data_IF_767634716090
#
_entry.id   IF_767634716090
#
_cell.length_a   1.000
_cell.length_b   1.000
_cell.length_c   1.000
_cell.angle_alpha   90.00
_cell.angle_beta   90.00
_cell.angle_gamma   90.00
#
_symmetry.space_group_name_H-M   'P 1'
#
loop_
_entity.id
_entity.type
_entity.pdbx_description
1 polymer ?
#
# COMPACT_ATOMS: atom_id res chain seq x y z
N UNK A 1 30.74 30.03 38.39
CA UNK A 1 31.14 28.67 37.97
C UNK A 1 30.13 27.26 38.13
N UNK A 2 29.53 27.37 39.52
CA UNK A 2 28.38 26.62 40.36
C UNK A 2 26.94 26.04 39.65
N UNK A 3 26.34 27.10 38.74
CA UNK A 3 24.98 27.11 38.46
C UNK A 3 24.89 26.30 37.05
N UNK A 4 25.60 25.82 36.54
CA UNK A 4 25.39 25.57 35.12
C UNK A 4 26.36 24.21 34.85
N UNK A 5 27.13 23.84 36.05
CA UNK A 5 27.44 22.66 36.21
C UNK A 5 26.35 21.38 37.29
N UNK A 6 26.17 22.05 37.95
CA UNK A 6 24.80 21.61 39.04
C UNK A 6 23.34 20.74 37.63
N UNK A 7 23.32 21.81 36.93
CA UNK A 7 22.23 21.57 35.73
C UNK A 7 22.33 20.14 34.48
N UNK A 8 23.90 20.23 34.52
CA UNK A 8 23.91 19.51 33.96
C UNK A 8 24.07 17.80 34.18
N UNK A 9 24.06 17.90 35.56
CA UNK A 9 24.76 17.11 36.40
C UNK A 9 23.13 16.58 37.03
N UNK A 10 22.17 17.19 37.13
CA UNK A 10 20.50 17.07 37.04
C UNK A 10 19.80 16.63 35.69
N UNK A 11 20.93 17.03 34.35
CA UNK A 11 19.94 16.75 33.27
C UNK A 11 20.85 14.87 33.10
N UNK A 12 22.21 14.75 33.20
CA UNK A 12 22.28 13.75 33.55
C UNK A 12 21.97 12.90 34.43
N UNK A 13 21.39 13.28 35.27
CA UNK A 13 21.03 11.93 36.48
C UNK A 13 19.36 11.28 35.89
N UNK A 14 18.80 12.57 35.55
CA UNK A 14 17.34 12.42 34.65
C UNK A 14 17.03 11.47 33.51
N UNK A 15 18.26 11.91 32.78
CA UNK A 15 18.55 10.87 31.65
C UNK A 15 18.61 9.31 31.81
N UNK A 16 19.71 9.48 32.66
CA UNK A 16 20.34 7.97 33.79
C UNK A 16 18.70 7.30 34.12
N UNK A 17 17.74 7.75 34.80
CA UNK A 17 16.25 7.46 35.48
C UNK A 17 15.57 6.58 34.32
N UNK A 18 15.33 7.85 33.26
CA UNK A 18 14.71 7.46 31.97
C UNK A 18 15.11 6.27 31.50
N UNK A 19 16.38 6.11 31.41
CA UNK A 19 17.13 4.32 30.14
C UNK A 19 16.44 3.25 31.34
N UNK A 20 16.99 3.39 32.97
CA UNK A 20 16.66 2.61 33.62
C UNK A 20 15.20 1.92 34.01
N UNK A 21 14.41 2.71 33.70
CA UNK A 21 12.72 3.12 33.23
C UNK A 21 11.97 2.11 31.95
N UNK A 22 12.83 2.44 31.39
CA UNK A 22 12.83 2.39 29.59
C UNK A 22 13.18 0.41 29.70
N UNK A 23 14.26 0.55 30.37
CA UNK A 23 15.34 -1.14 30.36
C UNK A 23 14.36 -2.02 31.26
N UNK A 24 13.50 -1.54 32.34
CA UNK A 24 13.03 -2.20 33.22
C UNK A 24 11.50 -2.77 32.48
N UNK A 25 10.80 -1.84 31.58
CA UNK A 25 9.49 -1.71 31.01
C UNK A 25 10.16 -2.76 29.83
N UNK A 26 10.87 -3.02 28.95
CA UNK A 26 11.22 -3.57 27.92
C UNK A 26 11.42 -5.56 28.83
N UNK A 27 12.47 -5.29 30.17
CA UNK A 27 12.55 -6.42 30.34
C UNK A 27 10.73 -7.01 31.09
N UNK A 28 10.05 -6.43 31.45
CA UNK A 28 8.64 -6.81 31.92
C UNK A 28 7.78 -7.20 30.56
N UNK A 29 7.86 -6.68 29.62
CA UNK A 29 7.42 -6.92 27.69
C UNK A 29 8.24 -8.04 27.41
N UNK A 30 9.39 -8.47 27.53
CA UNK A 30 10.23 -9.37 27.33
C UNK A 30 9.35 -10.94 27.83
N UNK A 31 9.04 -10.79 29.17
CA UNK A 31 8.48 -11.77 29.98
C UNK A 31 7.40 -11.86 29.64
N UNK A 32 6.60 -10.90 29.81
CA UNK A 32 5.00 -11.40 29.01
C UNK A 32 4.60 -12.14 27.69
N UNK A 33 5.96 -11.42 26.74
CA UNK A 33 5.67 -11.70 25.50
C UNK A 33 6.20 -13.62 25.31
N UNK A 34 7.04 -14.28 26.68
CA UNK A 34 7.32 -15.16 26.75
C UNK A 34 6.72 -16.18 27.30
N UNK A 35 5.69 -15.62 28.35
CA UNK A 35 4.32 -16.37 28.97
C UNK A 35 3.53 -16.25 27.86
N UNK A 36 3.21 -15.31 27.42
CA UNK A 36 2.47 -15.30 26.06
C UNK A 36 2.30 -16.90 25.16
N UNK A 37 3.80 -16.92 24.47
CA UNK A 37 4.34 -17.68 23.79
C UNK A 37 4.25 -18.90 24.23
N UNK A 38 4.80 -19.31 25.72
CA UNK A 38 4.14 -20.45 26.30
C UNK A 38 2.95 -21.06 26.93
N UNK A 39 1.94 -20.40 27.05
CA UNK A 39 0.55 -20.08 27.18
C UNK A 39 -0.51 -20.41 25.46
N UNK A 40 0.50 -20.19 24.26
CA UNK A 40 -0.34 -20.71 22.79
C UNK A 40 0.81 -21.69 22.68
N UNK A 41 1.66 -22.09 23.09
CA UNK A 41 2.11 -23.49 22.57
C UNK A 41 1.34 -24.72 23.70
N UNK A 42 0.92 -24.22 25.09
CA UNK A 42 0.10 -24.93 25.69
C UNK A 42 -1.11 -25.83 24.78
N UNK A 43 -1.97 -23.92 24.23
CA UNK A 43 -2.75 -24.49 23.61
C UNK A 43 -3.16 -25.35 22.42
N UNK A 44 -1.75 -25.06 21.90
CA UNK A 44 -1.98 -26.55 20.77
C UNK A 44 -1.25 -27.42 20.57
N UNK A 45 -1.12 -28.19 21.88
CA UNK A 45 -0.38 -29.55 22.47
C UNK A 45 -1.16 -30.60 21.93
N UNK A 46 -2.69 -30.12 22.23
CA UNK A 46 -3.69 -31.38 21.71
C UNK A 46 -4.65 -31.52 20.21
N UNK A 47 -3.72 -30.12 19.30
CA UNK A 47 -4.86 -30.42 17.87
C UNK A 47 -4.48 -31.45 17.15
N UNK A 48 -5.11 -32.69 16.97
CA UNK A 48 -4.72 -33.86 16.19
C UNK A 48 -4.18 -33.39 14.57
N UNK A 49 -3.12 -34.38 14.23
CA UNK A 49 -2.57 -33.76 13.17
C UNK A 49 -3.69 -34.10 12.25
N UNK A 50 -3.71 -33.08 10.68
CA UNK A 50 -4.42 -33.41 9.70
C UNK A 50 -4.19 -34.96 9.21
N UNK A 51 -5.42 -36.15 9.00
CA UNK A 51 -5.13 -36.88 8.47
C UNK A 51 -4.42 -37.28 7.57
N UNK A 52 -3.43 -37.73 6.92
CA UNK A 52 -2.51 -37.75 5.90
C UNK A 52 -3.45 -38.43 4.81
N UNK A 53 -3.85 -37.77 3.50
CA UNK A 53 -4.80 -38.32 2.38
C UNK A 53 -4.14 -39.26 1.85
N UNK A 54 -5.13 -40.42 2.04
CA UNK A 54 -4.98 -41.85 1.46
C UNK A 54 -5.15 -41.44 -0.15
N UNK A 55 -3.83 -42.12 -0.81
CA UNK A 55 -3.92 -41.98 -2.15
C UNK A 55 -5.42 -42.31 -2.91
N UNK A 56 -5.64 -41.58 -3.79
CA UNK A 56 -6.64 -41.71 -4.45
C UNK A 56 -6.87 -43.55 -5.33
N UNK A 57 -7.80 -44.02 -5.11
CA UNK A 57 -8.17 -45.47 -5.68
C UNK A 57 -8.89 -44.85 -6.77
N UNK A 58 -7.93 -44.93 -8.53
CA UNK A 58 -8.52 -45.12 -9.02
C UNK A 58 -9.87 -46.36 -9.56
N UNK A 59 -11.02 -46.25 -10.25
CA UNK A 59 -12.18 -47.10 -10.88
C UNK A 59 -11.52 -47.95 -11.75
N UNK A 60 -11.54 -49.23 -11.32
CA UNK A 60 -11.03 -49.94 -12.62
C UNK A 60 -11.55 -50.43 -14.03
N UNK A 61 -11.54 -49.83 -14.82
CA UNK A 61 -12.15 -50.65 -16.49
C UNK A 61 -11.44 -51.55 -16.87
N UNK A 62 -11.47 -52.37 -17.54
CA UNK A 62 -10.99 -53.37 -17.85
C UNK A 62 -10.87 -53.55 -19.29
N UNK A 63 -9.54 -53.73 -19.60
CA UNK A 63 -9.24 -54.02 -21.40
C UNK A 63 -8.58 -53.44 -22.47
N UNK A 64 -7.74 -53.95 -22.53
CA UNK A 64 -7.38 -53.48 -23.94
C UNK A 64 -5.60 -53.57 -24.62
N UNK A 65 -5.06 -54.19 -24.68
CA UNK A 65 -3.57 -54.20 -25.34
C UNK A 65 -3.61 -53.12 -26.50
N UNK A 66 -2.64 -52.49 -26.97
CA UNK A 66 -1.16 -52.18 -27.61
C UNK A 66 -0.72 -51.27 -27.28
N UNK A 67 0.70 -51.70 -27.03
CA UNK A 67 2.12 -50.78 -27.04
C UNK A 67 2.02 -50.53 -28.85
N UNK A 68 2.71 -49.11 -28.67
CA UNK A 68 3.73 -48.35 -29.67
C UNK A 68 4.40 -47.15 -28.56
N UNK A 69 5.56 -47.22 -29.13
CA UNK A 69 7.07 -46.33 -28.92
C UNK A 69 6.36 -45.25 -29.83
N UNK A 70 6.41 -43.70 -29.15
CA UNK A 70 6.57 -42.02 -29.68
C UNK A 70 6.70 -41.14 -28.98
N UNK A 71 7.98 -40.61 -28.55
CA UNK A 71 8.35 -39.04 -28.45
C UNK A 71 7.47 -38.34 -28.01
N UNK A 72 8.51 -37.60 -26.38
CA UNK A 72 7.68 -36.20 -26.08
C UNK A 72 7.67 -35.35 -26.47
N UNK A 73 6.63 -34.50 -27.46
CA UNK A 73 6.85 -32.99 -27.61
C UNK A 73 7.16 -32.45 -26.30
N UNK A 74 8.54 -31.32 -26.79
CA UNK A 74 8.39 -30.13 -25.58
C UNK A 74 7.62 -29.14 -25.83
N UNK A 75 7.07 -28.99 -24.44
CA UNK A 75 6.08 -27.86 -24.14
C UNK A 75 7.04 -26.67 -24.57
N UNK A 76 6.64 -26.32 -25.78
CA UNK A 76 6.37 -24.80 -26.00
C UNK A 76 5.65 -23.58 -25.26
N UNK A 77 6.96 -23.03 -24.46
CA UNK A 77 6.17 -21.76 -23.72
C UNK A 77 5.99 -20.52 -24.84
N UNK A 78 4.65 -20.35 -25.03
CA UNK A 78 3.89 -19.55 -25.61
C UNK A 78 4.82 -18.20 -24.87
N UNK A 79 5.32 -18.03 -25.65
CA UNK A 79 5.64 -16.18 -25.13
C UNK A 79 4.92 -15.17 -25.19
N UNK A 80 4.19 -14.33 -24.51
CA UNK A 80 3.29 -13.37 -25.10
C UNK A 80 4.23 -12.54 -25.99
N UNK A 81 3.51 -11.92 -26.27
CA UNK A 81 4.37 -11.07 -28.08
C UNK A 81 4.65 -9.91 -27.36
N UNK A 82 4.40 -8.92 -26.53
CA UNK A 82 4.56 -7.79 -25.68
C UNK A 82 5.40 -8.01 -24.82
N UNK A 83 6.07 -8.12 -24.38
CA UNK A 83 7.83 -7.89 -23.27
C UNK A 83 8.56 -7.21 -24.34
N UNK A 84 8.85 -5.74 -23.85
CA UNK A 84 10.31 -4.94 -24.92
C UNK A 84 11.26 -5.82 -23.93
N UNK A 85 12.45 -5.92 -24.63
CA UNK A 85 13.44 -6.58 -24.76
C UNK A 85 14.13 -6.05 -23.71
N UNK A 86 13.73 -4.60 -23.25
CA UNK A 86 14.00 -3.50 -22.27
C UNK A 86 13.06 -3.83 -21.46
N UNK A 87 12.83 -4.29 -19.86
CA UNK A 87 11.70 -4.52 -19.12
C UNK A 87 10.89 -2.79 -19.63
N UNK A 88 9.44 -3.21 -18.36
CA UNK A 88 8.66 -1.88 -18.62
C UNK A 88 9.56 -0.87 -17.57
N UNK A 89 9.04 0.68 -18.07
CA UNK A 89 9.26 1.86 -17.37
C UNK A 89 9.42 1.94 -16.23
N UNK A 90 8.26 1.63 -15.79
CA UNK A 90 7.56 1.29 -14.43
C UNK A 90 8.71 0.56 -13.51
N UNK A 91 9.26 0.11 -14.08
CA UNK A 91 10.32 -1.19 -13.25
C UNK A 91 11.77 -0.50 -13.17
N UNK A 92 12.23 0.06 -14.55
CA UNK A 92 13.54 0.73 -15.20
C UNK A 92 13.54 2.00 -13.78
N UNK A 93 12.35 2.63 -14.03
CA UNK A 93 12.23 3.82 -13.01
C UNK A 93 12.36 3.78 -11.57
N UNK A 94 11.81 2.51 -10.44
CA UNK A 94 12.02 1.77 -9.56
C UNK A 94 13.15 1.30 -9.41
N UNK A 95 14.24 0.81 -10.41
CA UNK A 95 15.64 0.68 -9.95
C UNK A 95 16.78 1.62 -10.13
N UNK A 96 16.18 2.57 -10.54
CA UNK A 96 17.03 4.42 -10.58
C UNK A 96 16.76 4.87 -9.94
N UNK A 97 15.60 4.85 -8.60
CA UNK A 97 15.10 5.03 -7.49
C UNK A 97 15.97 4.63 -6.33
N UNK A 98 15.93 2.86 -6.55
CA UNK A 98 16.73 2.15 -5.99
C UNK A 98 17.62 2.68 -5.54
N UNK A 99 18.92 2.94 -6.67
CA UNK A 99 20.24 3.23 -6.84
C UNK A 99 20.09 4.59 -6.23
N UNK A 100 19.65 5.06 -6.35
CA UNK A 100 19.61 6.56 -5.78
C UNK A 100 19.05 6.71 -4.40
N UNK A 101 18.86 6.23 -3.67
CA UNK A 101 18.35 5.90 -2.64
C UNK A 101 19.75 5.64 -1.83
N UNK A 102 20.13 4.51 -2.19
CA UNK A 102 21.15 3.55 -1.96
C UNK A 102 22.82 4.70 -1.80
N UNK A 103 22.70 5.31 -3.11
CA UNK A 103 23.85 6.20 -2.84
C UNK A 103 23.81 7.26 -1.95
N UNK A 104 22.60 7.81 -1.50
CA UNK A 104 22.45 8.79 -0.74
C UNK A 104 22.25 8.02 0.85
N UNK A 105 22.83 6.79 0.82
CA UNK A 105 22.73 6.54 2.14
C UNK A 105 21.35 6.48 3.30
N UNK A 106 20.37 6.83 2.22
CA UNK A 106 18.84 6.60 3.18
C UNK A 106 18.09 5.23 3.83
N UNK A 107 18.77 5.24 5.09
CA UNK A 107 17.81 4.33 5.91
C UNK A 107 16.01 4.02 5.42
N UNK A 108 15.74 3.07 4.74
CA UNK A 108 14.06 2.64 4.68
C UNK A 108 13.41 2.33 6.28
N UNK A 109 13.96 2.54 7.36
CA UNK A 109 12.71 2.18 8.53
C UNK A 109 12.66 3.72 9.38
N UNK A 110 12.21 3.98 9.37
CA UNK A 110 11.37 4.94 10.10
C UNK A 110 9.78 4.16 10.59
N UNK A 111 9.93 3.52 11.34
CA UNK A 111 8.25 3.29 12.04
C UNK A 111 7.22 4.20 12.07
N UNK A 112 6.49 4.27 11.32
CA UNK A 112 5.34 4.86 11.30
C UNK A 112 5.57 6.34 10.32
N UNK A 113 6.26 5.93 9.65
CA UNK A 113 6.74 6.78 8.25
C UNK A 113 6.25 6.36 6.64
N UNK A 114 5.72 6.48 6.40
CA UNK A 114 5.41 6.45 4.56
C UNK A 114 6.13 7.50 3.40
N UNK A 115 6.85 7.25 3.21
CA UNK A 115 7.78 7.94 2.54
C UNK A 115 7.27 8.72 1.08
N UNK A 116 6.11 7.65 0.32
CA UNK A 116 5.71 8.31 -0.74
C UNK A 116 4.50 9.16 -0.27
N UNK A 117 3.84 8.58 0.55
CA UNK A 117 2.84 9.46 0.54
C UNK A 117 2.54 10.74 0.63
N UNK A 118 1.17 11.17 -0.25
CA UNK A 118 1.60 12.16 -0.57
C UNK A 118 -0.25 13.04 -0.40
N UNK A 119 -0.60 13.98 0.05
CA UNK A 119 -1.53 15.06 0.30
C UNK A 119 -2.31 15.74 -1.07
N UNK A 120 -2.90 15.59 -1.46
CA UNK A 120 -2.73 16.26 -2.89
C UNK A 120 -4.26 16.98 -2.05
N UNK A 121 -4.17 18.27 -2.14
CA UNK A 121 -4.87 19.33 -1.78
C UNK A 121 -5.08 20.77 -2.59
N UNK A 122 -6.30 21.37 -2.50
CA UNK A 122 -6.63 22.86 -2.83
C UNK A 122 -6.27 23.47 -1.74
N UNK A 123 -5.24 24.44 -2.11
CA UNK A 123 -5.10 25.58 -1.07
C UNK A 123 -5.82 26.50 -1.65
N UNK A 124 -6.61 27.11 -0.70
CA UNK A 124 -7.27 28.29 -1.24
C UNK A 124 -6.52 29.40 -0.35
N UNK A 125 -7.12 30.75 -0.17
CA UNK A 125 -5.95 32.11 0.94
C UNK A 125 -6.33 31.94 2.02
N UNK A 126 -7.41 31.00 2.49
CA UNK A 126 -7.44 30.80 3.95
C UNK A 126 -8.36 29.54 4.58
N UNK A 127 -8.28 28.67 3.94
CA UNK A 127 -8.57 27.49 3.85
C UNK A 127 -8.06 26.42 3.36
N UNK A 128 -8.09 24.77 3.09
CA UNK A 128 -8.13 23.72 2.18
C UNK A 128 -9.30 23.03 2.65
N UNK A 129 -10.38 22.92 1.44
CA UNK A 129 -11.38 22.58 1.18
C UNK A 129 -11.55 21.00 1.43
N UNK A 130 -10.23 20.44 -0.26
CA UNK A 130 -10.21 19.32 -0.70
C UNK A 130 -9.17 18.79 -0.39
N UNK A 131 -8.68 17.58 -0.01
CA UNK A 131 -7.80 16.48 0.14
C UNK A 131 -8.27 14.97 0.08
N UNK A 132 -6.96 14.57 -0.88
CA UNK A 132 -7.19 13.27 -1.43
C UNK A 132 -5.32 12.64 -1.55
N UNK A 133 -5.50 11.27 -0.96
CA UNK A 133 -4.07 10.53 -1.25
C UNK A 133 -3.08 10.66 -2.78
N UNK A 134 -2.28 10.41 -2.40
CA UNK A 134 -1.65 10.49 -3.86
C UNK A 134 -0.49 9.52 -3.36
N UNK A 135 0.77 9.16 -4.10
CA UNK A 135 1.95 8.47 -3.78
C UNK A 135 3.11 9.06 -4.86
N UNK A 136 4.08 9.74 -4.28
CA UNK A 136 5.15 9.76 -5.05
C UNK A 136 5.71 8.93 -5.77
N UNK A 137 5.90 8.86 -6.97
CA UNK A 137 6.45 7.35 -8.05
C UNK A 137 8.02 8.27 -8.77
N UNK A 138 8.41 9.62 -8.33
CA UNK A 138 9.60 9.86 -8.89
C UNK A 138 9.41 11.57 -7.96
N UNK A 139 10.93 11.80 -8.94
CA UNK A 139 11.03 13.32 -8.59
C UNK A 139 10.09 14.14 -8.28
N UNK A 140 9.35 14.20 -9.30
CA UNK A 140 8.34 14.93 -9.84
C UNK A 140 7.10 14.67 -10.25
N UNK A 141 6.91 13.08 -9.73
CA UNK A 141 5.79 12.85 -10.04
C UNK A 141 4.54 12.52 -9.01
N UNK A 142 3.68 12.72 -8.89
CA UNK A 142 2.57 12.04 -8.03
C UNK A 142 1.21 11.50 -8.72
N UNK A 143 1.34 9.86 -8.33
CA UNK A 143 0.12 9.27 -8.53
C UNK A 143 -1.17 9.44 -7.89
N UNK A 144 -2.01 9.93 -8.33
CA UNK A 144 -3.61 9.97 -7.18
C UNK A 144 -4.62 9.76 -8.57
N UNK A 145 -5.79 9.58 -7.70
CA UNK A 145 -6.92 9.50 -8.36
C UNK A 145 -7.45 10.68 -10.05
N UNK A 146 -7.97 10.46 -10.74
CA UNK A 146 -8.66 11.03 -11.67
C UNK A 146 -9.72 12.37 -10.95
N UNK A 147 -10.59 11.55 -10.05
CA UNK A 147 -11.67 12.00 -9.51
C UNK A 147 -10.74 13.79 -8.63
N UNK A 148 -9.45 12.87 -7.91
CA UNK A 148 -8.79 13.97 -6.88
C UNK A 148 -8.57 15.07 -7.47
N UNK A 149 -8.39 14.81 -8.72
CA UNK A 149 -7.50 16.13 -9.92
C UNK A 149 -8.93 16.91 -10.48
N UNK A 150 -9.63 16.50 -11.02
CA UNK A 150 -10.54 17.26 -11.82
C UNK A 150 -12.13 17.78 -10.90
N UNK A 151 -12.49 16.92 -9.53
CA UNK A 151 -13.70 17.24 -8.64
C UNK A 151 -13.19 18.39 -7.45
N UNK A 152 -11.27 17.66 -7.30
CA UNK A 152 -11.13 18.29 -6.13
C UNK A 152 -11.01 19.83 -6.60
N UNK A 153 -9.61 20.00 -7.98
CA UNK A 153 -9.16 21.16 -8.52
C UNK A 153 -7.88 21.49 -7.54
N UNK A 154 -6.94 20.52 -7.94
CA UNK A 154 -5.83 19.85 -6.45
C UNK A 154 -4.85 21.41 -7.33
N UNK A 155 -4.41 22.07 -6.32
CA UNK A 155 -3.35 22.84 -7.05
C UNK A 155 -1.79 22.97 -6.04
N UNK A 156 -1.95 22.03 -5.10
CA UNK A 156 -0.66 21.60 -4.35
C UNK A 156 -0.64 20.49 -3.66
N UNK A 157 0.34 19.87 -3.27
CA UNK A 157 0.82 18.27 -2.80
C UNK A 157 1.37 18.96 -1.36
N UNK A 158 1.35 18.01 -0.46
CA UNK A 158 2.15 18.00 0.83
C UNK A 158 3.19 16.26 1.24
N UNK A 159 4.10 16.14 1.37
CA UNK A 159 4.80 15.32 1.42
C UNK A 159 5.60 15.25 2.88
N UNK A 160 5.83 14.43 3.33
CA UNK A 160 6.46 14.01 4.57
C UNK A 160 5.27 14.36 6.01
N UNK A 161 4.07 14.18 5.07
CA UNK A 161 3.12 14.43 6.32
C UNK A 161 2.91 13.96 7.40
N UNK A 162 3.89 14.72 8.90
CA UNK A 162 3.73 13.29 9.87
C UNK A 162 2.91 14.14 10.69
N UNK A 163 1.96 13.85 11.66
CA UNK A 163 1.18 14.03 12.73
C UNK A 163 1.60 15.81 13.50
N UNK A 164 2.99 15.64 13.01
CA UNK A 164 3.46 16.95 14.07
C UNK A 164 3.90 18.00 13.01
N UNK A 165 3.08 18.30 11.95
CA UNK A 165 2.69 19.63 10.90
C UNK A 165 4.48 19.96 10.38
N UNK A 166 5.53 19.84 11.55
CA UNK A 166 6.31 20.77 10.92
C UNK A 166 7.63 19.96 10.02
N UNK A 167 7.17 18.75 9.69
CA UNK A 167 8.43 18.00 8.71
C UNK A 167 7.60 18.19 7.24
N UNK A 168 6.34 18.63 7.09
CA UNK A 168 6.18 18.72 5.69
C UNK A 168 6.57 19.43 4.89
N UNK A 169 6.70 19.13 3.09
CA UNK A 169 7.20 19.28 2.24
C UNK A 169 6.27 20.08 1.44
N UNK A 170 5.96 20.78 1.31
CA UNK A 170 5.06 21.74 -0.09
C UNK A 170 5.13 22.22 -1.06
N UNK A 171 4.48 21.47 -1.93
CA UNK A 171 5.14 21.57 -3.66
C UNK A 171 3.75 22.05 -4.31
N UNK A 172 3.79 23.13 -5.04
CA UNK A 172 2.65 23.44 -6.10
C UNK A 172 2.80 22.60 -7.09
N UNK A 173 1.35 22.36 -7.91
CA UNK A 173 1.43 21.49 -9.29
C UNK A 173 1.85 22.13 -10.55
N UNK A 174 2.50 21.47 -11.11
CA UNK A 174 2.85 22.44 -12.56
C UNK A 174 2.19 22.08 -13.67
N UNK A 175 1.50 21.06 -13.28
CA UNK A 175 0.90 20.34 -14.53
C UNK A 175 -0.47 18.96 -13.42
N UNK A 176 -1.41 19.21 -14.17
CA UNK A 176 -2.33 17.76 -13.83
C UNK A 176 -2.40 17.21 -15.32
N UNK A 177 -2.37 15.46 -15.12
CA UNK A 177 -2.61 14.47 -16.24
C UNK A 177 -3.28 13.63 -15.80
N UNK A 178 -4.78 13.90 -16.56
CA UNK A 178 -5.70 13.08 -16.05
C UNK A 178 -5.97 11.97 -17.17
N UNK A 179 -6.63 10.86 -16.62
CA UNK A 179 -6.54 9.51 -17.86
C UNK A 179 -7.33 10.15 -18.98
N UNK A 180 -7.33 10.31 -20.41
CA UNK A 180 -7.89 10.99 -21.31
C UNK A 180 -9.43 10.60 -21.59
N UNK A 181 -9.67 9.08 -21.08
CA UNK A 181 -10.87 8.23 -20.79
C UNK A 181 -11.40 8.46 -19.60
N UNK A 182 -11.82 9.17 -18.68
CA UNK A 182 -11.57 9.33 -17.57
C UNK A 182 -13.70 9.85 -17.77
N UNK A 183 -14.48 8.88 -17.02
CA UNK A 183 -15.44 9.04 -16.80
C UNK A 183 -16.26 8.46 -15.90
N UNK A 184 -17.41 9.12 -15.39
CA UNK A 184 -18.36 8.44 -14.17
C UNK A 184 -17.92 7.42 -13.50
N UNK A 185 -16.19 7.93 -12.67
CA UNK A 185 -15.13 7.22 -12.36
C UNK A 185 -14.78 5.97 -12.72
N UNK A 186 -15.46 5.61 -14.32
CA UNK A 186 -14.26 4.53 -15.12
C UNK A 186 -13.23 5.67 -15.55
N UNK A 187 -11.90 4.59 -15.60
CA UNK A 187 -10.53 5.42 -15.46
C UNK A 187 -10.00 6.38 -14.57
N UNK A 188 -10.27 6.41 -13.44
CA UNK A 188 -9.96 6.84 -12.60
C UNK A 188 -8.46 7.19 -12.09
N UNK A 189 -7.69 7.32 -13.07
CA UNK A 189 -6.35 7.92 -12.62
C UNK A 189 -5.76 9.07 -12.98
N UNK A 190 -4.80 9.72 -12.08
CA UNK A 190 -4.18 10.99 -12.63
C UNK A 190 -2.74 10.72 -12.13
N UNK A 191 -1.86 11.65 -12.85
CA UNK A 191 -0.35 11.80 -12.35
C UNK A 191 -0.31 13.31 -12.26
N UNK A 192 0.00 14.32 -11.23
CA UNK A 192 0.60 15.37 -11.43
C UNK A 192 2.07 15.55 -10.97
N UNK A 193 2.26 16.51 -12.19
CA UNK A 193 3.61 16.73 -12.23
C UNK A 193 4.03 18.18 -11.22
N UNK A 194 5.02 17.84 -10.22
CA UNK A 194 5.20 19.29 -9.64
C UNK A 194 5.88 20.19 -9.75
N UNK A 195 6.19 21.58 -9.55
CA UNK A 195 6.92 22.91 -10.22
C UNK A 195 8.23 22.56 -10.41
N UNK A 196 8.76 21.18 -9.22
CA UNK A 196 10.13 21.50 -9.04
C UNK A 196 10.51 19.81 -8.19
N UNK A 197 12.00 19.33 -8.38
CA UNK A 197 11.99 18.50 -7.70
C UNK A 197 12.17 18.03 -6.06
N UNK A 198 11.62 16.83 -5.87
CA UNK A 198 11.52 16.70 -4.29
C UNK A 198 12.92 16.11 -4.18
N UNK A 199 13.95 16.58 -3.13
CA UNK A 199 15.22 16.14 -2.65
C UNK A 199 14.40 14.25 -1.79
N UNK A 200 15.28 13.70 -2.14
CA UNK A 200 14.83 12.33 -1.42
C UNK A 200 15.52 12.28 0.32
N UNK A 201 14.81 11.73 1.15
CA UNK A 201 15.28 11.39 1.80
C UNK A 201 14.71 10.45 3.02
N UNK A 202 15.33 10.24 4.49
CA UNK A 202 14.58 9.26 5.12
C UNK A 202 12.86 9.31 5.25
N UNK A 203 12.32 10.80 5.04
CA UNK A 203 10.93 11.30 5.35
C UNK A 203 10.28 11.21 4.18
N UNK A 204 10.86 11.03 2.90
CA UNK A 204 10.35 11.54 1.48
C UNK A 204 11.05 10.43 0.67
N UNK A 205 10.56 9.67 -0.06
CA UNK A 205 11.02 8.93 -1.36
C UNK A 205 9.97 8.06 -2.13
N UNK A 206 10.06 7.98 -3.06
CA UNK A 206 8.88 7.72 -4.06
C UNK A 206 8.52 6.27 -3.73
N UNK A 207 7.82 5.84 -4.05
CA UNK A 207 7.51 4.21 -4.17
C UNK A 207 7.43 3.80 -5.54
N UNK A 208 7.59 2.42 -6.03
CA UNK A 208 7.20 1.77 -7.06
C UNK A 208 6.22 0.98 -7.41
N UNK A 209 6.35 1.07 -8.87
CA UNK A 209 4.27 0.98 -9.32
C UNK A 209 4.73 -0.88 -8.64
N UNK A 210 3.38 -1.30 -9.00
CA UNK A 210 3.21 -2.50 -9.38
C UNK A 210 2.85 -3.13 -10.78
N UNK A 211 3.83 -3.67 -11.41
CA UNK A 211 3.78 -4.04 -12.80
C UNK A 211 3.58 -5.49 -12.79
N UNK A 212 2.73 -6.33 -11.48
CA UNK A 212 1.77 -7.43 -11.89
C UNK A 212 0.44 -7.41 -12.59
N UNK A 213 0.15 -8.17 -13.38
CA UNK A 213 -1.25 -8.17 -13.80
C UNK A 213 -2.34 -8.78 -12.25
N UNK A 214 -1.73 -9.42 -11.74
CA UNK A 214 -2.24 -9.99 -10.71
C UNK A 214 -1.72 -9.89 -9.40
N UNK A 215 -2.42 -9.25 -8.23
CA UNK A 215 -1.71 -8.47 -6.54
C UNK A 215 -1.90 -9.73 -6.14
N UNK A 216 -0.59 -10.04 -5.76
CA UNK A 216 -0.34 -11.61 -4.24
C UNK A 216 -1.47 -11.21 -3.56
N UNK A 217 -1.84 -12.25 -2.82
CA UNK A 217 -2.23 -12.20 -1.73
C UNK A 217 -1.49 -11.65 -0.71
N UNK A 218 -1.29 -10.59 -0.18
CA UNK A 218 -0.51 -10.23 0.94
C UNK A 218 -0.78 -9.30 1.63
N UNK A 219 -0.46 -9.06 3.23
CA UNK A 219 -0.76 -7.33 3.80
C UNK A 219 -0.31 -6.74 2.80
N UNK A 220 -1.44 -6.16 2.59
CA UNK A 220 -1.77 -4.37 2.37
C UNK A 220 -2.28 -3.16 3.58
N UNK A 221 -1.49 -2.15 2.99
CA UNK A 221 -1.13 -1.36 3.67
C UNK A 221 -2.49 -0.29 3.25
N UNK A 222 -3.44 0.64 3.48
CA UNK A 222 -4.42 0.91 3.25
C UNK A 222 -4.65 2.49 3.48
N UNK A 223 -4.65 3.60 2.77
CA UNK A 223 -3.99 4.91 2.62
C UNK A 223 -5.22 5.55 2.94
N UNK A 224 -6.39 6.83 3.54
CA UNK A 224 -7.17 7.41 2.97
C UNK A 224 -7.09 8.65 4.14
N UNK A 225 -8.21 9.46 3.72
CA UNK A 225 -8.69 10.40 4.70
C UNK A 225 -10.35 10.68 5.03
N UNK A 226 -10.10 10.40 6.47
CA UNK A 226 -11.68 10.75 6.95
C UNK A 226 -12.12 12.09 7.35
N UNK A 227 -13.30 12.47 7.04
CA UNK A 227 -13.59 13.45 7.94
C UNK A 227 -13.71 13.40 9.03
N UNK A 228 -13.23 14.27 10.28
CA UNK A 228 -13.98 13.85 11.92
C UNK A 228 -14.63 15.23 11.70
N UNK A 229 -16.13 15.51 12.18
CA UNK A 229 -17.21 16.05 12.05
C UNK A 229 -16.74 17.83 12.45
N UNK A 230 -15.67 17.73 13.20
CA UNK A 230 -15.20 19.33 13.18
C UNK A 230 -14.67 19.44 11.65
N UNK A 231 -15.40 20.30 11.02
CA UNK A 231 -15.10 20.96 9.84
C UNK A 231 -13.93 21.44 9.39
N UNK A 232 -12.43 21.92 10.21
CA UNK A 232 -11.48 22.30 10.44
C UNK A 232 -10.40 21.04 10.31
N UNK A 233 -10.59 20.02 10.48
CA UNK A 233 -9.44 18.47 11.13
C UNK A 233 -9.92 17.48 10.13
N UNK A 234 -9.51 17.56 9.18
CA UNK A 234 -9.12 16.31 8.23
C UNK A 234 -7.97 15.62 8.54
N UNK A 235 -8.12 14.29 9.08
CA UNK A 235 -7.13 13.55 9.62
C UNK A 235 -6.80 11.91 8.87
N UNK A 236 -5.51 12.29 8.38
CA UNK A 236 -5.10 11.19 7.75
C UNK A 236 -5.43 9.51 8.31
N UNK A 237 -6.07 8.40 8.10
CA UNK A 237 -6.30 7.39 8.78
C UNK A 237 -4.92 6.59 7.74
N UNK A 238 -4.70 5.78 8.68
CA UNK A 238 -3.84 4.67 8.14
C UNK A 238 -4.59 3.13 8.53
N UNK A 239 -4.84 2.40 7.66
CA UNK A 239 -5.29 0.95 8.03
C UNK A 239 -4.59 -0.54 7.63
N UNK A 240 -4.21 -1.28 8.50
CA UNK A 240 -3.76 -2.57 7.93
C UNK A 240 -4.87 -3.88 7.59
N UNK A 241 -4.85 -4.15 6.79
CA UNK A 241 -5.38 -5.42 6.07
C UNK A 241 -4.63 -6.26 5.42
N UNK A 242 -5.38 -7.51 5.22
CA UNK A 242 -5.27 -8.72 4.33
C UNK A 242 -5.79 -8.74 2.99
N UNK A 243 -5.27 -8.89 2.01
CA UNK A 243 -6.32 -8.77 0.70
C UNK A 243 -6.17 -10.57 0.96
N UNK A 244 -7.19 -10.85 0.28
CA UNK A 244 -7.35 -12.43 0.86
C UNK A 244 -8.30 -12.29 -0.66
N UNK A 245 -8.34 -14.25 -0.83
CA UNK A 245 -9.38 -14.54 -1.81
C UNK A 245 -10.93 -14.09 -1.99
N UNK A 246 -11.27 -13.37 -3.26
CA UNK A 246 -12.67 -12.64 -3.76
C UNK A 246 -13.73 -13.54 -2.91
N UNK A 247 -13.89 -14.73 -2.44
CA UNK A 247 -14.39 -15.46 -2.21
C UNK A 247 -15.07 -15.63 -0.99
N UNK A 248 -14.33 -14.36 0.05
CA UNK A 248 -14.07 -15.06 1.07
C UNK A 248 -15.13 -13.27 1.38
N UNK A 249 -15.32 -12.52 0.19
CA UNK A 249 -16.62 -10.94 0.31
C UNK A 249 -17.54 -11.91 -0.65
N UNK A 250 -17.34 -12.45 -1.58
CA UNK A 250 -18.61 -12.89 -2.11
C UNK A 250 -19.75 -13.55 -1.38
N UNK A 251 -19.84 -14.30 0.00
CA UNK A 251 -20.82 -14.42 0.23
C UNK A 251 -21.74 -13.58 1.38
N UNK A 252 -21.06 -12.26 1.75
CA UNK A 252 -21.83 -11.38 1.73
C UNK A 252 -22.10 -9.75 0.84
N UNK A 253 -21.47 -10.26 -0.50
CA UNK A 253 -21.22 -9.19 -1.54
C UNK A 253 -22.89 -9.69 -2.46
N UNK A 254 -23.40 -11.05 -2.19
CA UNK A 254 -24.44 -11.32 -2.95
C UNK A 254 -25.79 -10.99 -2.82
N UNK A 255 -26.15 -9.75 -3.94
CA UNK A 255 -27.01 -9.23 -4.45
C UNK A 255 -26.67 -8.78 -5.52
N UNK A 256 -26.02 -8.65 -5.75
CA UNK A 256 -25.57 -7.72 -7.18
C UNK A 256 -24.21 -8.03 -8.15
N UNK A 257 -23.85 -8.97 -7.61
CA UNK A 257 -22.69 -9.90 -8.74
C UNK A 257 -23.24 -10.50 -10.15
N UNK A 258 -23.78 -9.70 -10.77
CA UNK A 258 -23.33 -9.43 -12.59
C UNK A 258 -22.44 -8.51 -13.03
N UNK A 259 -21.13 -8.35 -11.91
CA UNK A 259 -20.10 -7.15 -12.22
C UNK A 259 -19.10 -7.83 -13.22
N UNK A 260 -19.36 -7.28 -14.13
CA UNK A 260 -18.13 -7.50 -15.72
C UNK A 260 -16.64 -7.64 -15.58
N UNK A 261 -16.91 -6.89 -14.13
CA UNK A 261 -15.11 -6.29 -13.77
C UNK A 261 -14.45 -7.71 -12.55
N UNK A 262 -14.94 -8.61 -12.28
CA UNK A 262 -14.35 -9.47 -11.31
C UNK A 262 -12.78 -10.00 -11.04
N UNK A 263 -12.28 -8.89 -12.17
CA UNK A 263 -11.19 -9.33 -12.06
C UNK A 263 -10.42 -8.12 -11.09
N UNK A 264 -11.02 -6.75 -11.53
CA UNK A 264 -11.09 -5.90 -10.54
C UNK A 264 -11.49 -5.66 -9.09
N UNK A 265 -12.18 -6.79 -8.52
CA UNK A 265 -12.59 -6.99 -7.24
C UNK A 265 -11.29 -7.47 -6.36
N UNK A 266 -11.29 -6.55 -5.40
CA UNK A 266 -10.80 -7.55 -4.26
C UNK A 266 -11.48 -7.65 -2.91
N UNK A 267 -11.17 -8.26 -2.02
CA UNK A 267 -11.28 -8.67 -0.72
C UNK A 267 -10.25 -8.51 0.15
N UNK A 268 -10.81 -7.25 1.41
CA UNK A 268 -9.68 -6.92 2.23
C UNK A 268 -10.35 -7.41 3.53
N UNK A 269 -9.44 -8.23 4.59
CA UNK A 269 -9.74 -8.71 5.96
C UNK A 269 -8.99 -7.61 6.62
N UNK A 270 -9.57 -7.60 7.55
CA UNK A 270 -9.26 -6.25 8.59
C UNK A 270 -9.36 -6.46 9.74
N UNK A 271 -7.74 -5.83 10.55
CA UNK A 271 -7.51 -6.22 11.84
C UNK A 271 -8.22 -5.27 13.01
N UNK A 272 -8.17 -4.26 13.02
CA UNK A 272 -9.32 -3.16 13.28
C UNK A 272 -10.21 -2.35 12.99
N UNK A 273 -11.22 -2.87 12.41
CA UNK A 273 -12.19 -2.13 11.48
C UNK A 273 -12.57 -1.14 12.68
N UNK A 274 -12.23 -0.22 13.54
CA UNK A 274 -13.35 0.66 14.16
C UNK A 274 -14.63 1.54 13.58
N UNK A 275 -15.08 2.09 13.68
CA UNK A 275 -16.65 2.79 13.42
C UNK A 275 -16.55 3.14 11.47
N UNK A 276 -15.08 3.85 11.44
CA UNK A 276 -14.97 4.39 10.39
C UNK A 276 -15.54 4.16 9.22
N UNK A 277 -16.29 5.22 8.63
CA UNK A 277 -16.99 5.25 6.93
C UNK A 277 -15.75 5.73 6.56
N UNK A 278 -15.41 4.52 5.50
CA UNK A 278 -14.22 4.62 4.52
C UNK A 278 -15.12 5.18 3.18
N UNK A 279 -14.61 6.63 3.48
CA UNK A 279 -15.17 7.49 1.84
C UNK A 279 -14.05 7.25 0.93
N UNK A 280 -14.15 6.15 -0.21
CA UNK A 280 -13.81 6.07 -1.34
C UNK A 280 -13.85 7.38 -2.10
N UNK A 281 -14.63 8.50 -1.48
CA UNK A 281 -14.60 9.90 -2.62
C UNK A 281 -13.47 10.81 -2.74
N UNK A 282 -12.18 10.44 -1.87
CA UNK A 282 -10.78 11.16 -1.80
C UNK A 282 -9.85 9.76 -2.23
N UNK A 283 -9.61 9.23 -3.13
CA UNK A 283 -8.55 8.59 -3.80
C UNK A 283 -8.22 7.67 -2.30
N UNK A 284 -8.44 6.42 -2.21
CA UNK A 284 -7.86 5.50 -1.14
C UNK A 284 -6.48 4.85 -2.04
N UNK A 285 -5.52 5.17 -1.54
CA UNK A 285 -4.24 4.73 -1.64
C UNK A 285 -4.16 2.97 -0.84
N UNK A 286 -3.23 2.03 -1.82
CA UNK A 286 -3.15 0.45 -1.74
C UNK A 286 -1.82 0.09 -1.93
N UNK A 287 -0.86 -0.06 -0.78
CA UNK A 287 -0.09 -0.23 -0.65
C UNK A 287 0.11 -1.86 -0.50
N UNK A 288 1.41 -2.59 -1.12
CA UNK A 288 1.71 -3.81 -0.53
C UNK A 288 2.74 -3.44 0.51
N UNK A 289 2.59 -4.75 1.89
CA UNK A 289 3.42 -4.54 2.60
C UNK A 289 5.02 -4.33 1.85
N UNK A 290 5.71 -3.43 3.21
CA UNK A 290 7.16 -3.09 2.58
C UNK A 290 7.88 -4.67 2.65
N UNK A 291 8.68 -5.45 2.01
CA UNK A 291 9.62 -6.73 1.83
C UNK A 291 10.78 -6.06 2.88
N UNK A 292 11.05 -7.36 2.96
CA UNK A 292 12.46 -7.43 3.15
C UNK A 292 13.96 -6.39 3.17
N UNK A 293 13.58 -6.30 1.94
CA UNK A 293 14.55 -5.19 1.53
C UNK A 293 13.82 -3.73 1.25
N UNK A 294 12.85 -3.34 1.75
CA UNK A 294 11.91 -2.28 2.43
C UNK A 294 11.16 -1.65 0.84
N UNK A 295 10.64 -2.31 0.01
CA UNK A 295 9.96 -1.93 -0.85
C UNK A 295 8.81 -2.31 -1.03
N UNK A 296 8.17 -0.80 -0.86
CA UNK A 296 6.63 -0.68 -1.04
C UNK A 296 6.18 -0.55 -2.44
N UNK A 297 5.02 -1.15 -2.65
CA UNK A 297 4.38 -0.73 -4.38
C UNK A 297 3.47 -0.29 -4.13
N UNK A 298 3.23 0.62 -5.23
CA UNK A 298 1.91 1.53 -4.99
C UNK A 298 0.92 0.10 -5.85
N UNK A 299 -0.33 -0.13 -5.17
CA UNK A 299 -0.99 -1.47 -5.87
C UNK A 299 -2.79 -0.74 -6.90
N UNK A 300 -2.90 0.28 -6.12
CA UNK A 300 -4.32 1.14 -6.51
C UNK A 300 -3.96 2.29 -5.89
N UNK A 301 -4.99 3.60 -6.64
CA UNK A 301 -5.04 4.77 -6.33
C UNK A 301 -6.80 5.02 -6.29
N UNK A 302 -7.45 4.59 -6.17
CA UNK A 302 -8.88 4.67 -5.63
C UNK A 302 -9.41 3.08 -5.55
N UNK A 303 -10.46 3.59 -5.02
CA UNK A 303 -11.30 2.24 -4.65
C UNK A 303 -12.91 2.46 -5.30
N UNK A 304 -13.61 2.19 -5.66
CA UNK A 304 -14.90 2.15 -5.49
C UNK A 304 -16.18 1.12 -4.44
N UNK A 305 -17.29 1.01 -4.45
CA UNK A 305 -18.37 0.73 -3.83
C UNK A 305 -17.46 -0.59 -3.14
N UNK A 306 -17.65 -0.40 -1.24
CA UNK A 306 -17.48 -0.62 -0.36
C UNK A 306 -18.69 -1.73 0.45
N UNK A 307 -18.89 -2.40 -0.04
CA UNK A 307 -19.54 -3.71 0.65
C UNK A 307 -19.05 -4.01 2.10
N UNK A 308 -19.11 -4.71 3.01
CA UNK A 308 -18.49 -4.49 3.95
C UNK A 308 -19.46 -5.28 5.12
N UNK A 309 -18.69 -6.13 5.97
CA UNK A 309 -19.20 -6.54 7.82
C UNK A 309 -18.14 -6.34 8.39
N UNK A 310 -17.96 -6.72 9.63
CA UNK A 310 -17.05 -6.86 10.84
C UNK A 310 -15.87 -6.96 10.12
N UNK A 311 -15.51 -7.81 9.61
CA UNK A 311 -14.12 -8.79 9.14
C UNK A 311 -13.31 -8.66 7.77
N UNK A 312 -14.60 -7.72 6.47
CA UNK A 312 -14.41 -8.29 5.45
C UNK A 312 -15.06 -6.96 4.74
N UNK A 313 -13.84 -6.04 3.98
CA UNK A 313 -14.60 -5.15 2.66
C UNK A 313 -14.27 -5.43 1.27
N UNK A 314 -15.21 -5.85 0.24
CA UNK A 314 -15.26 -5.75 -0.89
C UNK A 314 -14.84 -4.52 -1.68
N UNK A 315 -14.20 -4.56 -2.34
CA UNK A 315 -13.81 -2.79 -3.09
C UNK A 315 -13.34 -3.17 -4.78
N UNK A 316 -13.79 -2.34 -5.69
CA UNK A 316 -13.72 -2.32 -6.92
C UNK A 316 -11.86 -1.41 -6.81
N UNK A 317 -11.34 -1.75 -7.07
CA UNK A 317 -9.33 -0.92 -7.37
C UNK A 317 -9.72 -0.22 -8.58
N UNK A 318 -8.85 0.72 -8.73
CA UNK A 318 -8.30 1.51 -9.72
C UNK A 318 -7.06 0.93 -10.18
N UNK A 319 -6.80 -0.21 -10.36
CA UNK A 319 -5.43 -0.82 -10.20
C UNK A 319 -4.43 -0.15 -10.88
N UNK A 320 -3.25 -0.30 -10.42
CA UNK A 320 -1.87 0.72 -10.88
C UNK A 320 -1.64 0.34 -12.40
N UNK A 321 -1.43 -1.37 -12.46
CA UNK A 321 -1.25 -2.14 -13.37
C UNK A 321 -2.09 -1.63 -14.63
N UNK A 322 -3.11 -1.53 -14.32
CA UNK A 322 -4.17 -1.11 -15.97
C UNK A 322 -3.76 -0.37 -16.46
N UNK A 323 -3.28 0.79 -15.50
CA UNK A 323 -2.79 2.22 -16.69
C UNK A 323 -1.43 2.50 -16.34
N UNK A 324 -0.53 1.19 -16.17
CA UNK A 324 0.89 1.80 -16.30
C UNK A 324 1.04 2.46 -18.00
N UNK A 325 0.66 1.94 -18.70
CA UNK A 325 0.90 2.76 -20.30
C UNK A 325 1.07 4.29 -20.21
N UNK A 326 -0.37 4.52 -19.40
CA UNK A 326 -0.82 6.02 -18.96
C UNK A 326 0.19 6.70 -18.06
N UNK A 327 0.45 6.35 -17.61
CA UNK A 327 1.37 6.82 -16.30
C UNK A 327 2.71 7.04 -16.88
N UNK A 328 3.19 5.97 -17.61
CA UNK A 328 4.80 6.00 -18.43
C UNK A 328 4.87 6.94 -19.36
N UNK A 329 3.72 6.88 -20.12
CA UNK A 329 3.67 8.26 -21.05
C UNK A 329 3.49 9.68 -20.44
N UNK A 330 3.15 9.76 -19.41
CA UNK A 330 3.33 11.03 -18.76
C UNK A 330 5.12 11.64 -18.14
N UNK A 331 5.32 10.23 -17.41
CA UNK A 331 6.51 10.23 -16.80
C UNK A 331 7.88 10.68 -18.08
N UNK A 332 7.40 10.30 -19.17
CA UNK A 332 8.47 10.22 -20.55
C UNK A 332 8.44 11.65 -21.19
N UNK A 333 7.46 12.76 -20.86
CA UNK A 333 7.07 13.84 -21.42
C UNK A 333 8.19 15.04 -20.58
#
# INVERSE_FOLDING_TARGET
MNTLEHKIQSLISGSRQIEEELRNTIHRLSATVSDLTSKFSLLHRDRPLPERERPFKNPSTTGGERRPTSLVPSVTHVLSPNVPTVGRLASQVCEEIEGALQLKGIKRYVSGIHPSLAIVERKMRWSSSFRCMGALIGQRFVLTSARCLYIGGANFVRLANRSDKTSAIGKNIKKTHIHPKYANTKNNVGVIELEGDVEYSSLVYPSCLYTAATISITNAEIFYTQHQDSVLLQTLQELRGQLVPYSNCATFAESHAQDPYENSLICVRYYNALDSSYSSSRGALFFTQKDLSGKERVIAVDSENSLRNDVYMAQKLTKVYDYLDFIESVIRS
#
